data_IF_446904662088
#
_entry.id   IF_446904662088
#
_cell.length_a   1.000
_cell.length_b   1.000
_cell.length_c   1.000
_cell.angle_alpha   90.00
_cell.angle_beta   90.00
_cell.angle_gamma   90.00
#
_symmetry.space_group_name_H-M   'P 1'
#
loop_
_entity.id
_entity.type
_entity.pdbx_description
1 polymer ?
#
# COMPACT_ATOMS: atom_id res chain seq x y z
N UNK A 1 6.85 -26.17 11.16
CA UNK A 1 7.20 -25.09 10.40
C UNK A 1 7.06 -25.45 9.29
N UNK A 2 6.28 -24.07 8.85
CA UNK A 2 6.03 -23.96 6.92
C UNK A 2 7.41 -23.75 6.25
N UNK A 3 7.74 -24.40 5.82
CA UNK A 3 9.17 -24.11 4.99
C UNK A 3 9.28 -22.60 4.37
N UNK A 4 10.58 -22.24 4.62
CA UNK A 4 10.67 -21.22 4.03
C UNK A 4 10.83 -21.33 2.38
N UNK A 5 10.44 -19.96 1.95
CA UNK A 5 10.14 -19.84 0.24
C UNK A 5 11.47 -20.09 -0.20
N UNK A 6 12.02 -20.46 -1.16
CA UNK A 6 13.02 -20.97 -1.93
C UNK A 6 13.81 -19.40 -2.56
N UNK A 7 13.18 -18.89 -3.29
CA UNK A 7 13.44 -17.48 -3.73
C UNK A 7 12.15 -16.47 -4.22
N UNK A 8 12.26 -15.38 -3.72
CA UNK A 8 11.80 -14.35 -3.86
C UNK A 8 12.23 -13.09 -4.71
N UNK A 9 11.56 -12.79 -5.63
CA UNK A 9 11.76 -11.59 -6.83
C UNK A 9 11.01 -10.56 -5.87
N UNK A 10 11.36 -9.23 -6.13
CA UNK A 10 11.13 -7.95 -6.13
C UNK A 10 11.81 -6.87 -7.72
N UNK A 11 10.24 -6.46 -8.01
CA UNK A 11 10.48 -5.98 -9.30
C UNK A 11 9.67 -4.25 -8.80
N UNK A 12 10.89 -3.23 -8.87
CA UNK A 12 10.75 -2.06 -7.95
C UNK A 12 11.67 -2.09 -6.65
N UNK A 13 12.30 -1.69 -6.40
CA UNK A 13 13.43 -1.79 -5.38
C UNK A 13 13.64 -0.35 -4.52
N UNK A 14 12.61 0.61 -4.47
CA UNK A 14 12.64 2.15 -4.37
C UNK A 14 11.68 1.60 -2.43
N UNK A 15 11.52 2.69 -2.05
CA UNK A 15 10.84 2.72 -0.95
C UNK A 15 10.32 1.38 -0.14
N UNK A 16 8.95 0.80 -0.46
CA UNK A 16 8.45 -0.02 -0.05
C UNK A 16 8.84 -1.23 -0.72
N UNK A 17 9.39 -1.25 -1.65
CA UNK A 17 10.14 -3.03 -2.35
C UNK A 17 11.40 -3.10 -1.84
N UNK A 18 12.43 -2.21 -1.02
CA UNK A 18 13.31 -2.36 -0.64
C UNK A 18 13.37 -2.96 0.84
N UNK A 19 11.58 -1.93 1.88
CA UNK A 19 11.33 -2.16 3.01
C UNK A 19 10.82 -3.83 3.15
N UNK A 20 10.33 -4.17 1.88
CA UNK A 20 9.71 -5.54 2.20
C UNK A 20 11.17 -7.05 1.51
N UNK A 21 12.13 -5.83 0.92
CA UNK A 21 12.72 -7.41 0.91
C UNK A 21 13.92 -7.75 2.33
N UNK A 22 14.43 -6.26 2.91
CA UNK A 22 14.23 -6.41 3.61
C UNK A 22 14.02 -7.18 4.95
N UNK A 23 12.58 -6.88 4.91
CA UNK A 23 12.01 -7.86 5.89
C UNK A 23 11.85 -9.70 5.89
N UNK A 24 11.94 -9.58 4.61
CA UNK A 24 11.82 -10.92 3.97
C UNK A 24 13.25 -11.94 4.35
N UNK A 25 14.36 -11.04 4.32
CA UNK A 25 15.61 -11.50 4.94
C UNK A 25 15.83 -11.76 5.93
N UNK A 26 15.56 -10.39 6.63
CA UNK A 26 15.76 -10.72 8.82
C UNK A 26 15.03 -11.89 9.18
N UNK A 27 13.64 -11.93 8.76
CA UNK A 27 13.02 -12.68 9.22
C UNK A 27 13.03 -14.18 8.69
N UNK A 28 13.84 -14.58 7.52
CA UNK A 28 14.27 -15.70 6.83
C UNK A 28 12.90 -16.36 6.11
N UNK A 29 12.35 -15.67 5.38
CA UNK A 29 10.88 -15.73 4.89
C UNK A 29 11.28 -16.24 3.66
N UNK A 30 12.49 -15.76 2.90
CA UNK A 30 12.67 -16.71 1.57
C UNK A 30 14.25 -16.75 2.17
N UNK A 31 14.96 -18.35 1.14
CA UNK A 31 16.08 -18.84 1.31
C UNK A 31 16.91 -17.38 0.63
N UNK A 32 16.46 -16.78 -0.28
CA UNK A 32 17.06 -15.75 -1.17
C UNK A 32 16.14 -14.76 -1.98
N UNK A 33 16.71 -13.26 -1.66
CA UNK A 33 15.55 -12.45 -2.35
C UNK A 33 16.57 -11.82 -3.37
N UNK A 34 15.94 -11.56 -4.89
CA UNK A 34 16.49 -11.17 -5.67
C UNK A 34 15.63 -9.93 -6.32
N UNK A 35 16.66 -8.51 -6.71
CA UNK A 35 15.85 -7.38 -7.01
C UNK A 35 15.96 -7.20 -8.92
N UNK A 36 15.05 -6.73 -9.16
CA UNK A 36 15.17 -5.74 -10.39
C UNK A 36 14.81 -4.42 -9.95
N UNK A 37 15.42 -3.69 -11.13
CA UNK A 37 14.72 -2.13 -11.15
C UNK A 37 15.43 -1.79 -12.87
N UNK A 38 14.72 -0.52 -12.97
CA UNK A 38 14.96 -0.43 -14.17
C UNK A 38 16.57 0.69 -13.99
N UNK A 39 17.10 1.44 -12.95
CA UNK A 39 18.14 1.88 -11.97
C UNK A 39 18.78 1.12 -11.17
N UNK A 40 20.00 1.09 -11.62
CA UNK A 40 21.17 0.21 -11.28
C UNK A 40 21.71 0.70 -9.73
N UNK A 41 21.48 2.10 -9.92
CA UNK A 41 22.22 2.79 -8.57
C UNK A 41 20.87 2.36 -7.59
N UNK A 42 19.59 2.02 -7.82
CA UNK A 42 18.33 1.77 -6.86
C UNK A 42 18.56 0.34 -6.01
N UNK A 43 19.32 -0.37 -7.35
CA UNK A 43 19.61 -1.89 -7.02
C UNK A 43 20.92 -1.68 -6.22
N UNK A 44 21.96 -1.10 -6.21
CA UNK A 44 23.02 -0.99 -5.42
C UNK A 44 22.67 -0.13 -3.75
N UNK A 45 22.06 0.29 -4.07
CA UNK A 45 21.28 0.93 -2.89
C UNK A 45 20.74 0.09 -1.68
N UNK A 46 19.77 -0.52 -2.72
CA UNK A 46 18.56 -1.91 -2.10
C UNK A 46 19.53 -2.85 -1.35
N UNK A 47 20.83 -3.30 -2.15
CA UNK A 47 21.68 -4.19 -1.93
C UNK A 47 22.74 -3.85 -0.59
N UNK A 48 22.86 -2.16 -1.03
CA UNK A 48 23.59 -1.65 0.47
C UNK A 48 22.98 -1.79 1.68
N UNK A 49 21.83 -1.71 1.69
CA UNK A 49 20.80 -1.25 2.92
C UNK A 49 20.20 -3.11 3.59
N UNK A 50 21.00 -4.22 2.63
CA UNK A 50 20.47 -5.18 3.37
C UNK A 50 18.92 -5.65 2.58
N UNK A 51 18.27 -5.38 1.28
CA UNK A 51 17.03 -5.63 1.34
C UNK A 51 17.21 -6.97 0.06
N UNK A 52 18.16 -7.06 -0.42
CA UNK A 52 18.47 -8.22 -1.72
C UNK A 52 19.57 -8.98 -1.34
N UNK A 53 19.78 -10.29 -1.92
CA UNK A 53 21.03 -11.07 -1.79
C UNK A 53 21.62 -10.58 -3.33
N UNK A 54 20.87 -10.70 -4.27
CA UNK A 54 21.81 -10.23 -5.56
C UNK A 54 20.55 -9.44 -6.76
N UNK A 55 20.68 -8.86 -7.60
CA UNK A 55 19.46 -7.88 -8.42
C UNK A 55 20.50 -7.41 -9.85
N UNK A 56 19.76 -7.10 -10.29
CA UNK A 56 20.09 -6.40 -12.29
C UNK A 56 18.91 -5.71 -12.78
N UNK A 57 19.02 -5.19 -13.84
CA UNK A 57 18.03 -4.43 -14.76
C UNK A 57 17.30 -5.64 -15.64
N UNK A 58 17.86 -6.79 -15.66
CA UNK A 58 17.07 -8.46 -16.21
C UNK A 58 16.20 -8.93 -15.42
N UNK A 59 15.12 -8.89 -16.06
CA UNK A 59 13.93 -9.93 -15.35
C UNK A 59 14.51 -11.64 -15.38
N UNK A 60 15.61 -11.69 -16.24
CA UNK A 60 16.02 -13.11 -15.87
C UNK A 60 16.42 -13.43 -14.64
N UNK A 61 16.46 -12.65 -13.83
CA UNK A 61 17.10 -13.09 -12.36
C UNK A 61 15.77 -13.57 -11.79
N UNK A 62 14.49 -13.41 -12.26
CA UNK A 62 13.34 -13.77 -11.94
C UNK A 62 13.10 -15.52 -12.04
N UNK A 63 14.23 -15.96 -12.75
CA UNK A 63 13.81 -16.96 -13.37
C UNK A 63 13.90 -18.32 -11.96
N UNK A 64 13.80 -18.12 -10.90
CA UNK A 64 13.88 -19.04 -9.83
C UNK A 64 12.89 -18.53 -8.67
N UNK A 65 11.98 -17.75 -8.72
CA UNK A 65 11.31 -16.74 -8.15
C UNK A 65 10.33 -17.81 -7.95
N UNK A 66 9.81 -18.34 -6.43
CA UNK A 66 8.47 -18.99 -6.45
C UNK A 66 7.08 -17.84 -5.91
N UNK A 67 7.61 -16.67 -5.42
CA UNK A 67 7.30 -14.99 -5.12
C UNK A 67 7.66 -13.88 -5.80
N UNK A 68 7.29 -13.00 -6.63
CA UNK A 68 7.36 -11.89 -6.82
C UNK A 68 6.40 -11.00 -6.22
N UNK A 69 7.24 -9.63 -6.08
CA UNK A 69 6.38 -8.80 -5.97
C UNK A 69 6.97 -7.74 -6.63
N UNK A 70 6.15 -7.02 -6.90
CA UNK A 70 6.37 -6.21 -8.08
C UNK A 70 5.47 -4.36 -7.36
N UNK A 71 7.00 -3.97 -6.79
CA UNK A 71 6.71 -2.80 -6.16
C UNK A 71 6.67 -1.12 -6.76
N UNK A 72 6.70 -1.15 -8.41
CA UNK A 72 6.50 0.06 -8.85
C UNK A 72 5.33 0.72 -8.98
N UNK A 73 5.42 1.91 -9.07
CA UNK A 73 4.34 2.87 -9.19
C UNK A 73 3.01 2.48 -9.83
N UNK A 74 1.95 2.70 -9.59
CA UNK A 74 0.32 2.24 -9.31
C UNK A 74 0.52 1.72 -10.98
N UNK A 75 0.75 3.29 -12.16
CA UNK A 75 0.63 3.02 -13.58
C UNK A 75 1.56 1.88 -14.21
N UNK A 76 2.71 2.03 -13.69
CA UNK A 76 3.58 1.21 -14.00
C UNK A 76 3.15 -0.78 -14.30
N UNK A 77 2.46 -1.13 -12.75
CA UNK A 77 2.13 -2.45 -12.24
C UNK A 77 2.07 -3.40 -13.16
N UNK A 78 0.79 -3.07 -14.23
CA UNK A 78 0.47 -3.79 -15.07
C UNK A 78 1.43 -4.23 -16.22
N UNK A 79 2.17 -3.63 -16.69
CA UNK A 79 3.07 -3.37 -17.49
C UNK A 79 4.45 -4.51 -16.90
N UNK A 80 4.93 -4.22 -15.69
CA UNK A 80 5.58 -4.73 -14.90
C UNK A 80 5.14 -6.11 -14.56
N UNK A 81 4.29 -6.44 -13.88
CA UNK A 81 3.55 -8.05 -13.65
C UNK A 81 4.08 -8.94 -14.77
N UNK A 82 3.33 -8.09 -15.97
CA UNK A 82 2.95 -9.38 -17.53
C UNK A 82 4.47 -9.51 -17.59
N UNK A 83 5.39 -8.28 -17.45
CA UNK A 83 6.87 -8.77 -17.76
C UNK A 83 7.49 -9.90 -16.74
N UNK A 84 7.34 -9.57 -16.02
CA UNK A 84 7.71 -10.33 -14.76
C UNK A 84 7.68 -11.77 -14.78
N UNK A 85 5.92 -12.26 -14.90
CA UNK A 85 5.42 -13.56 -15.09
C UNK A 85 5.96 -14.14 -16.86
N UNK A 86 6.23 -13.67 -17.33
CA UNK A 86 7.07 -14.25 -18.16
C UNK A 86 8.74 -14.86 -18.64
N UNK A 87 8.92 -14.33 -17.13
CA UNK A 87 10.20 -15.12 -16.41
C UNK A 87 10.26 -15.74 -15.47
N UNK A 88 9.45 -15.82 -14.91
CA UNK A 88 9.02 -16.51 -14.04
C UNK A 88 8.79 -17.76 -13.82
N UNK A 89 8.96 -18.85 -13.00
CA UNK A 89 8.71 -20.21 -12.75
C UNK A 89 6.92 -20.26 -12.92
N UNK A 90 6.66 -21.85 -14.19
CA UNK A 90 5.43 -21.58 -13.96
C UNK A 90 4.70 -21.94 -12.45
N UNK A 91 3.14 -21.36 -12.45
CA UNK A 91 2.28 -21.64 -11.04
C UNK A 91 2.73 -21.29 -10.27
N UNK A 92 4.17 -19.92 -10.04
CA UNK A 92 4.22 -19.39 -9.06
C UNK A 92 3.38 -18.18 -8.78
N UNK A 93 3.49 -17.65 -7.36
CA UNK A 93 3.07 -16.56 -6.94
C UNK A 93 3.17 -15.07 -7.15
N UNK A 94 2.64 -14.13 -8.02
CA UNK A 94 2.76 -12.69 -8.42
C UNK A 94 1.83 -11.88 -7.77
N UNK A 95 2.20 -11.14 -6.86
CA UNK A 95 1.34 -9.93 -6.62
C UNK A 95 2.59 -8.16 -6.73
N UNK A 96 1.42 -7.51 -6.01
CA UNK A 96 1.87 -5.89 -5.94
C UNK A 96 1.73 -5.66 -4.58
N UNK A 97 2.11 -4.38 -4.72
CA UNK A 97 2.11 -3.51 -3.52
C UNK A 97 1.83 -1.84 -3.86
N UNK A 98 0.43 -1.70 -4.67
CA UNK A 98 -0.18 -0.29 -5.43
C UNK A 98 -0.82 -0.04 -4.47
N UNK A 99 -1.20 1.44 -4.53
CA UNK A 99 -2.08 2.13 -3.54
C UNK A 99 -3.50 2.05 -3.86
N UNK A 100 -3.69 1.39 -4.68
CA UNK A 100 -5.01 1.03 -5.72
C UNK A 100 -5.19 -0.34 -6.58
N UNK A 101 -6.91 -0.79 -6.29
CA UNK A 101 -6.50 -2.62 -6.73
C UNK A 101 -7.82 -2.59 -7.63
N UNK A 102 -8.72 -1.85 -8.06
CA UNK A 102 -9.89 -2.71 -9.04
C UNK A 102 -9.12 -2.36 -10.21
N UNK A 103 -8.91 -1.11 -10.96
CA UNK A 103 -8.07 -1.62 -11.90
C UNK A 103 -7.07 -2.17 -12.50
N UNK A 104 -6.39 -2.43 -11.24
CA UNK A 104 -5.04 -3.48 -11.86
C UNK A 104 -5.74 -4.79 -11.63
N UNK A 105 -6.08 -5.42 -11.01
CA UNK A 105 -6.72 -6.88 -10.34
C UNK A 105 -7.44 -7.04 -12.35
N UNK A 106 -8.38 -6.27 -12.15
CA UNK A 106 -9.34 -6.20 -13.62
C UNK A 106 -8.71 -6.52 -15.01
N UNK A 107 -7.31 -5.71 -14.55
CA UNK A 107 -6.22 -6.00 -15.99
C UNK A 107 -5.24 -6.90 -16.10
N UNK A 108 -5.29 -7.44 -14.91
CA UNK A 108 -4.38 -8.78 -14.59
C UNK A 108 -4.88 -10.24 -14.37
N UNK A 109 -6.00 -10.26 -13.82
CA UNK A 109 -6.25 -12.00 -13.42
C UNK A 109 -6.54 -12.65 -14.39
N UNK A 110 -7.34 -12.45 -15.23
CA UNK A 110 -7.26 -13.80 -16.54
C UNK A 110 -6.10 -13.41 -17.39
N UNK A 111 -5.19 -12.34 -17.74
CA UNK A 111 -4.67 -11.99 -18.71
C UNK A 111 -2.76 -13.07 -17.67
N UNK A 112 -3.15 -13.15 -16.27
CA UNK A 112 -1.83 -14.50 -15.99
C UNK A 112 -2.99 -15.17 -15.66
N UNK A 113 -3.53 -15.96 -15.44
CA UNK A 113 -4.10 -17.00 -15.09
C UNK A 113 -3.54 -18.06 -15.42
N UNK A 114 -3.13 -18.35 -17.08
CA UNK A 114 -2.53 -19.45 -17.77
C UNK A 114 -0.82 -19.36 -17.03
N UNK A 115 -0.32 -18.41 -16.87
CA UNK A 115 1.33 -18.93 -16.28
C UNK A 115 1.43 -18.14 -14.87
N UNK A 116 0.85 -17.72 -14.00
CA UNK A 116 1.10 -17.44 -12.76
C UNK A 116 -0.32 -17.60 -11.93
N UNK A 117 -0.09 -17.75 -10.35
CA UNK A 117 -1.13 -17.01 -9.75
C UNK A 117 -1.47 -15.51 -8.60
N UNK A 118 -2.16 -14.72 -9.99
CA UNK A 118 -2.39 -13.61 -9.39
C UNK A 118 -3.14 -13.27 -8.37
N UNK A 119 -1.97 -12.57 -7.26
CA UNK A 119 -2.95 -11.81 -6.34
C UNK A 119 -2.83 -10.28 -6.03
N UNK A 120 -3.72 -9.51 -5.83
CA UNK A 120 -3.59 -8.11 -5.67
C UNK A 120 -3.05 -7.42 -4.27
N UNK A 121 -1.92 -6.80 -3.84
CA UNK A 121 -1.64 -6.80 -2.47
C UNK A 121 -1.48 -5.30 -2.17
N UNK A 122 -1.69 -4.58 -0.93
CA UNK A 122 -1.62 -3.22 -0.54
C UNK A 122 -1.23 -3.20 0.83
N UNK A 123 0.11 -3.36 1.04
CA UNK A 123 0.63 -3.54 2.56
C UNK A 123 0.30 -1.24 3.15
N UNK A 124 -0.47 -1.33 3.91
CA UNK A 124 -0.83 -0.24 4.71
C UNK A 124 0.35 0.61 5.36
N UNK A 125 1.38 0.21 4.48
CA UNK A 125 3.06 0.11 5.05
C UNK A 125 3.44 1.92 4.06
N UNK A 126 4.47 3.00 4.78
CA UNK A 126 4.92 3.66 3.74
C UNK A 126 4.85 4.91 4.54
N UNK A 127 5.95 6.06 3.94
CA UNK A 127 6.11 7.17 4.67
C UNK A 127 6.44 8.30 3.79
N UNK A 128 6.46 9.40 3.63
CA UNK A 128 6.69 10.77 2.58
C UNK A 128 8.36 10.31 1.89
N UNK A 129 9.03 9.56 2.41
CA UNK A 129 10.40 9.14 2.00
C UNK A 129 10.55 8.95 0.68
N UNK A 130 11.49 8.35 -0.16
CA UNK A 130 12.11 7.88 -1.42
C UNK A 130 12.98 7.03 -1.57
N UNK A 131 12.89 5.66 -2.12
CA UNK A 131 14.60 5.27 -2.54
C UNK A 131 14.84 4.11 -1.45
N UNK A 132 15.40 2.88 -1.71
CA UNK A 132 16.29 2.23 -0.33
C UNK A 132 16.34 2.54 0.25
N UNK A 133 17.54 4.23 0.66
CA UNK A 133 17.77 4.05 1.64
C UNK A 133 17.37 4.67 2.57
N UNK A 134 15.88 4.93 2.94
CA UNK A 134 14.74 5.13 3.41
C UNK A 134 13.54 3.86 3.62
N UNK A 135 14.11 2.81 3.17
CA UNK A 135 13.65 1.39 3.84
C UNK A 135 13.72 1.32 5.39
N UNK A 136 13.00 0.70 5.98
CA UNK A 136 12.70 0.10 7.49
C UNK A 136 11.82 -0.85 7.39
N UNK A 137 12.02 -1.86 8.31
CA UNK A 137 11.29 -2.84 7.74
C UNK A 137 10.06 -2.75 9.31
N UNK A 138 10.83 -2.10 9.72
CA UNK A 138 9.49 -1.41 10.97
C UNK A 138 8.61 -0.81 10.77
N UNK A 139 8.36 -0.15 9.65
CA UNK A 139 6.99 0.20 8.92
C UNK A 139 6.07 -0.65 8.37
N UNK A 140 6.59 -1.72 8.52
CA UNK A 140 5.54 -2.98 8.27
C UNK A 140 4.27 -3.54 9.48
N UNK A 141 5.17 -3.21 10.91
CA UNK A 141 4.89 -3.75 11.76
C UNK A 141 3.41 -3.37 12.64
N UNK A 142 2.39 -4.73 12.46
CA UNK A 142 1.59 -4.15 13.25
C UNK A 142 0.23 -3.53 11.81
N UNK A 143 0.68 -3.23 11.24
CA UNK A 143 0.06 -2.70 9.93
C UNK A 143 -1.06 -3.54 9.12
N UNK A 144 -1.81 -2.92 8.28
CA UNK A 144 -2.96 -4.17 7.36
C UNK A 144 -2.09 -4.44 6.48
N UNK A 145 -2.26 -5.83 5.70
CA UNK A 145 -1.50 -5.98 4.21
C UNK A 145 -3.04 -6.30 3.50
N UNK A 146 -3.52 -5.20 2.78
CA UNK A 146 -4.92 -5.61 2.29
C UNK A 146 -4.38 -6.71 0.71
N UNK A 147 -5.23 -7.91 1.06
CA UNK A 147 -5.29 -8.63 -0.03
C UNK A 147 -6.61 -8.89 -0.75
N UNK A 148 -6.24 -8.55 -2.05
CA UNK A 148 -7.76 -8.92 -2.98
C UNK A 148 -8.06 -9.79 -3.82
N UNK A 149 -8.25 -11.17 -3.24
CA UNK A 149 -8.79 -11.84 -4.07
C UNK A 149 -9.87 -11.89 -4.92
N UNK A 150 -9.99 -12.74 -6.21
CA UNK A 150 -11.42 -12.54 -6.86
C UNK A 150 -11.36 -14.18 -7.16
N UNK A 151 -12.71 -14.48 -7.28
CA UNK A 151 -13.02 -15.92 -7.66
C UNK A 151 -12.05 -16.44 -8.60
N UNK A 152 -10.98 -16.01 -9.25
CA UNK A 152 -10.54 -16.68 -10.28
C UNK A 152 -8.73 -16.70 -9.34
N UNK A 153 -9.02 -16.01 -8.35
CA UNK A 153 -7.44 -16.40 -7.29
C UNK A 153 -7.77 -17.84 -6.43
N UNK A 154 -6.16 -18.04 -7.24
CA UNK A 154 -6.06 -19.26 -6.83
C UNK A 154 -6.10 -19.43 -5.03
N UNK A 155 -6.85 -20.41 -4.14
CA UNK A 155 -6.68 -20.43 -2.43
C UNK A 155 -5.17 -20.60 -2.19
N UNK A 156 -4.38 -21.44 -3.18
CA UNK A 156 -2.97 -21.44 -2.35
C UNK A 156 -2.29 -20.12 -2.47
N UNK A 157 -2.33 -19.75 -3.59
CA UNK A 157 -1.63 -18.07 -3.80
C UNK A 157 -2.61 -17.11 -2.54
N UNK A 158 -3.33 -17.41 -2.46
CA UNK A 158 -3.93 -16.55 -1.01
C UNK A 158 -3.23 -17.02 0.64
N UNK A 159 -3.48 -17.99 0.55
CA UNK A 159 -2.48 -18.80 1.54
C UNK A 159 -1.20 -18.49 2.07
N UNK A 160 -0.33 -18.69 0.74
CA UNK A 160 1.19 -18.05 0.74
C UNK A 160 1.13 -16.69 1.28
N UNK A 161 0.47 -16.09 0.61
CA UNK A 161 0.22 -14.32 0.62
C UNK A 161 -0.23 -14.24 2.34
N UNK A 162 -0.98 -14.86 2.66
CA UNK A 162 -1.52 -14.47 3.92
C UNK A 162 -0.20 -14.59 5.15
N UNK A 163 0.26 -15.89 4.76
CA UNK A 163 1.62 -16.66 5.30
C UNK A 163 2.67 -15.29 5.43
N UNK A 164 2.77 -15.00 4.46
CA UNK A 164 4.07 -14.03 4.22
C UNK A 164 3.81 -12.64 4.48
N UNK A 165 2.51 -11.98 4.67
CA UNK A 165 2.12 -10.91 5.30
C UNK A 165 2.36 -10.71 7.17
N UNK A 166 1.93 -12.33 6.97
CA UNK A 166 1.84 -12.53 8.95
C UNK A 166 3.28 -12.77 9.33
N UNK A 167 4.31 -13.11 8.65
CA UNK A 167 6.10 -13.32 8.46
C UNK A 167 6.67 -11.87 8.75
N UNK A 168 5.58 -11.47 7.67
CA UNK A 168 6.40 -9.50 7.73
C UNK A 168 6.07 -8.69 8.95
N UNK A 169 5.12 -9.55 9.86
CA UNK A 169 4.74 -8.61 10.96
C UNK A 169 3.72 -7.86 11.03
N UNK A 170 2.73 -8.38 10.02
CA UNK A 170 1.59 -7.25 9.34
C UNK A 170 0.32 -8.00 10.03
N UNK A 171 -0.60 -7.16 9.08
CA UNK A 171 -2.16 -8.08 9.56
C UNK A 171 -3.03 -8.71 8.18
N UNK A 172 -2.77 -9.66 7.63
CA UNK A 172 -3.90 -9.87 6.35
C UNK A 172 -5.24 -9.49 6.73
N UNK A 173 -5.71 -8.69 5.65
CA UNK A 173 -7.31 -8.21 5.56
C UNK A 173 -7.70 -8.93 4.12
N UNK A 174 -8.28 -9.56 4.02
CA UNK A 174 -8.96 -9.81 2.57
C UNK A 174 -9.89 -9.04 2.35
N UNK A 175 -10.05 -8.33 1.23
CA UNK A 175 -10.95 -7.87 0.47
C UNK A 175 -11.38 -7.74 -0.84
N UNK A 176 -12.41 -7.46 -1.20
CA UNK A 176 -12.65 -7.21 -2.93
C UNK A 176 -11.94 -6.06 -3.39
N UNK A 177 -11.50 -6.21 -4.59
CA UNK A 177 -11.16 -5.27 -5.08
C UNK A 177 -11.30 -3.68 -5.01
N UNK A 178 -12.71 -3.83 -5.54
CA UNK A 178 -13.48 -2.40 -5.05
C UNK A 178 -13.32 -1.79 -3.63
N UNK A 179 -13.88 -3.34 -2.83
CA UNK A 179 -14.01 -3.03 -1.30
C UNK A 179 -12.95 -2.05 -1.35
N UNK A 180 -11.63 -2.45 -1.05
CA UNK A 180 -10.28 -2.07 -1.01
C UNK A 180 -9.96 -0.30 -1.65
N UNK A 181 -10.22 -0.27 -3.38
CA UNK A 181 -10.26 1.32 -3.62
C UNK A 181 -11.04 2.11 -2.59
N UNK A 182 -12.90 1.79 -2.14
CA UNK A 182 -13.51 2.39 -1.28
C UNK A 182 -13.04 2.37 -0.13
N UNK A 183 -12.74 1.78 0.70
CA UNK A 183 -11.82 2.00 1.90
C UNK A 183 -10.53 2.59 2.16
N UNK A 184 -9.88 2.33 1.02
CA UNK A 184 -8.75 3.18 1.28
C UNK A 184 -8.99 4.66 0.73
N UNK A 185 -10.08 4.63 -0.14
CA UNK A 185 -10.74 6.37 -0.94
C UNK A 185 -11.05 6.94 1.02
N UNK A 186 -11.24 6.47 2.02
CA UNK A 186 -11.94 6.93 2.88
C UNK A 186 -10.47 7.49 3.98
N UNK A 187 -9.73 6.51 3.87
CA UNK A 187 -8.80 6.62 5.05
C UNK A 187 -7.28 6.43 4.86
N UNK A 188 -7.28 6.67 3.44
CA UNK A 188 -5.67 7.43 3.11
C UNK A 188 -6.06 8.68 1.97
N UNK A 189 -6.56 8.15 1.12
CA UNK A 189 -6.56 8.85 0.00
C UNK A 189 -7.50 10.24 0.24
N UNK A 190 -8.73 10.07 1.10
CA UNK A 190 -9.52 11.70 1.71
C UNK A 190 -8.43 12.09 2.33
N UNK A 191 -7.88 11.75 3.50
CA UNK A 191 -6.80 12.16 4.61
C UNK A 191 -5.72 13.32 3.86
N UNK A 192 -5.10 12.81 2.49
CA UNK A 192 -3.93 13.07 2.06
C UNK A 192 -4.28 14.60 1.07
N UNK A 193 -5.70 14.76 0.48
CA UNK A 193 -7.01 15.66 -0.23
C UNK A 193 -6.92 16.39 0.72
N UNK A 194 -7.40 16.45 1.97
CA UNK A 194 -7.87 17.01 2.98
C UNK A 194 -6.42 18.14 3.81
N UNK A 195 -5.00 17.26 3.68
CA UNK A 195 -4.13 18.08 3.89
C UNK A 195 -3.81 19.22 2.88
N UNK A 196 -3.93 18.68 1.31
CA UNK A 196 -3.62 19.68 0.12
C UNK A 196 -4.48 20.46 0.23
N UNK A 197 -5.57 20.83 0.73
CA UNK A 197 -6.87 21.45 0.80
C UNK A 197 -6.92 22.48 1.53
N UNK A 198 -6.34 22.21 3.12
CA UNK A 198 -6.19 22.82 4.12
C UNK A 198 -4.98 23.67 4.22
N UNK A 199 -3.75 23.01 3.70
CA UNK A 199 -2.18 23.94 3.05
C UNK A 199 -2.80 24.73 1.98
N UNK A 200 -3.36 24.48 0.68
CA UNK A 200 -3.52 25.66 -0.45
C UNK A 200 -4.37 26.53 0.36
N UNK A 201 -5.89 26.57 1.54
CA UNK A 201 -6.54 27.51 1.84
C UNK A 201 -5.94 28.46 2.58
N UNK A 202 -4.72 27.89 3.14
CA UNK A 202 -4.21 29.15 4.40
C UNK A 202 -3.51 30.18 3.70
N UNK A 203 -3.14 31.26 4.17
CA UNK A 203 -2.16 32.26 3.97
C UNK A 203 -1.10 32.40 4.39
N UNK A 204 -0.24 32.68 3.39
CA UNK A 204 1.17 32.86 3.56
C UNK A 204 1.42 33.56 5.38
N UNK A 205 0.83 33.81 6.07
CA UNK A 205 0.65 34.90 7.03
C UNK A 205 0.53 33.32 8.07
N UNK A 206 -0.94 32.64 7.94
CA UNK A 206 -1.39 31.60 9.22
C UNK A 206 -0.04 30.74 9.07
N UNK A 207 0.43 30.30 7.38
CA UNK A 207 1.29 29.06 7.35
C UNK A 207 2.50 29.66 8.29
N UNK A 208 3.43 31.22 8.61
CA UNK A 208 4.08 31.48 9.15
C UNK A 208 4.30 31.22 11.02
N UNK A 209 2.90 31.04 11.21
CA UNK A 209 2.11 30.48 12.71
C UNK A 209 1.61 29.28 12.58
N UNK A 210 1.92 28.63 11.89
CA UNK A 210 1.75 27.08 12.01
C UNK A 210 1.78 26.18 13.35
N UNK A 211 1.03 25.60 14.08
CA UNK A 211 1.70 24.68 15.35
C UNK A 211 1.84 23.25 14.71
N UNK A 212 2.04 22.54 15.55
CA UNK A 212 2.02 20.99 15.00
C UNK A 212 0.86 20.33 14.71
N UNK A 213 -0.03 20.55 14.39
CA UNK A 213 -1.30 20.23 14.07
C UNK A 213 -1.40 20.21 12.30
N UNK A 214 -1.17 21.53 11.85
CA UNK A 214 -0.96 22.20 10.51
C UNK A 214 0.25 21.77 10.34
N UNK A 215 1.65 21.48 10.85
CA UNK A 215 2.94 20.97 10.19
C UNK A 215 2.56 19.51 9.66
N UNK A 216 1.50 18.92 10.66
CA UNK A 216 1.17 17.54 10.08
C UNK A 216 0.76 17.50 9.33
N UNK A 217 -0.48 17.90 8.64
CA UNK A 217 -0.77 18.36 7.52
C UNK A 217 -0.09 18.98 6.35
N UNK A 218 0.86 19.72 6.38
CA UNK A 218 1.82 19.91 5.87
C UNK A 218 2.76 19.01 5.16
N UNK A 219 3.35 17.91 6.78
CA UNK A 219 3.77 16.35 5.96
C UNK A 219 3.45 15.74 5.14
N UNK A 220 1.92 16.16 5.29
CA UNK A 220 1.29 14.70 4.27
C UNK A 220 0.86 15.11 3.13
N UNK A 221 0.94 16.58 2.75
CA UNK A 221 0.46 17.53 1.90
C UNK A 221 1.86 17.56 0.79
N UNK A 222 3.14 17.30 1.34
CA UNK A 222 4.51 17.46 0.77
C UNK A 222 4.71 15.89 0.41
N UNK A 223 3.44 15.15 -0.12
CA UNK A 223 3.79 13.59 -0.45
C UNK A 223 4.22 13.90 -1.92
N UNK A 224 5.15 12.83 -2.29
CA UNK A 224 5.21 12.86 -3.54
C UNK A 224 4.08 13.16 -4.87
N UNK A 225 4.19 14.33 -5.86
CA UNK A 225 2.86 14.34 -6.66
C UNK A 225 2.79 13.78 -7.50
N UNK A 226 4.07 13.18 -8.37
CA UNK A 226 3.81 12.02 -9.20
C UNK A 226 3.28 11.24 -8.66
N UNK A 227 3.40 10.49 -7.79
CA UNK A 227 2.68 9.31 -7.30
C UNK A 227 1.31 9.60 -7.15
N UNK A 228 0.70 10.54 -6.49
CA UNK A 228 -0.61 10.93 -5.92
C UNK A 228 -1.87 11.21 -7.51
N UNK A 229 -1.17 11.96 -8.05
CA UNK A 229 -1.63 12.07 -9.51
C UNK A 229 -2.05 10.65 -9.93
N UNK A 230 -1.17 9.58 -10.01
CA UNK A 230 -1.32 8.32 -10.44
C UNK A 230 -2.85 7.34 -9.73
N UNK A 231 -2.59 7.94 -7.92
CA UNK A 231 -3.39 7.38 -7.05
C UNK A 231 -4.55 8.33 -7.08
N UNK A 232 -5.08 9.49 -7.28
CA UNK A 232 -6.27 10.18 -7.74
C UNK A 232 -6.98 9.84 -9.42
N UNK A 233 -5.98 8.98 -10.29
CA UNK A 233 -6.43 9.12 -11.48
C UNK A 233 -7.02 7.69 -11.11
N UNK A 234 -6.83 6.86 -11.08
CA UNK A 234 -6.69 5.06 -10.80
C UNK A 234 -8.29 5.06 -9.74
N UNK A 235 -8.06 5.83 -9.02
CA UNK A 235 -9.52 5.80 -7.38
C UNK A 235 -10.46 6.91 -7.59
N UNK A 236 -10.24 7.36 -8.72
CA UNK A 236 -10.72 8.93 -8.56
C UNK A 236 -12.62 8.83 -8.58
N UNK A 237 -13.14 7.46 -8.65
CA UNK A 237 -14.72 7.66 -8.60
C UNK A 237 -14.76 6.94 -7.00
N UNK A 238 -14.19 6.66 -6.32
CA UNK A 238 -14.09 5.97 -4.70
C UNK A 238 -13.67 7.79 -3.98
N UNK A 239 -12.68 8.56 -4.78
CA UNK A 239 -11.82 9.30 -3.62
C UNK A 239 -13.47 10.95 -4.02
N UNK A 240 -13.98 10.88 -4.92
CA UNK A 240 -14.93 11.68 -5.26
C UNK A 240 -16.50 11.44 -3.86
N UNK A 241 -16.56 10.26 -3.90
CA UNK A 241 -17.71 9.58 -3.08
C UNK A 241 -17.43 10.03 -1.88
N UNK A 242 -16.10 9.84 -1.66
CA UNK A 242 -15.57 10.03 -0.01
C UNK A 242 -15.24 11.62 0.07
N UNK A 243 -15.10 11.93 -0.94
CA UNK A 243 -15.26 13.37 -0.69
C UNK A 243 -16.73 14.59 -0.56
N UNK A 244 -17.67 13.77 -1.30
CA UNK A 244 -18.73 13.81 -0.94
C UNK A 244 -19.72 13.85 0.52
N UNK A 245 -18.94 12.54 1.15
CA UNK A 245 -19.38 12.13 2.44
C UNK A 245 -18.54 13.30 3.64
N UNK A 246 -17.66 13.51 3.09
CA UNK A 246 -16.72 14.55 3.97
C UNK A 246 -17.50 16.46 4.00
N UNK A 247 -18.03 16.25 2.70
CA UNK A 247 -18.33 17.39 2.91
C UNK A 247 -19.51 17.60 3.13
N UNK A 248 -20.25 17.02 3.77
CA UNK A 248 -21.88 16.68 4.63
C UNK A 248 -21.37 16.80 5.51
N UNK A 249 -19.88 15.74 6.27
CA UNK A 249 -20.04 16.27 7.79
C UNK A 249 -18.93 17.83 8.02
N UNK A 250 -18.82 18.21 6.98
CA UNK A 250 -17.74 19.56 7.05
C UNK A 250 -19.29 20.10 7.39
N UNK A 251 -20.00 20.58 5.85
CA UNK A 251 -21.72 21.32 6.27
C UNK A 251 -22.35 21.10 7.50
N UNK A 252 -22.20 19.66 8.38
CA UNK A 252 -22.53 19.24 10.05
C UNK A 252 -21.92 20.29 10.96
N UNK A 253 -20.81 20.14 10.42
CA UNK A 253 -19.69 21.08 11.75
C UNK A 253 -19.73 22.03 12.10
N UNK A 254 -19.92 23.07 10.46
CA UNK A 254 -20.12 24.12 10.23
C UNK A 254 -21.84 24.68 10.85
N UNK A 255 -22.40 24.33 10.61
CA UNK A 255 -23.79 24.45 11.32
C UNK A 255 -24.12 24.07 13.15
N UNK A 256 -23.27 23.24 13.58
CA UNK A 256 -23.12 23.09 15.05
C UNK A 256 -21.96 23.94 15.80
N UNK A 257 -21.38 25.09 14.74
CA UNK A 257 -20.79 26.04 15.61
C UNK A 257 -21.88 27.12 16.01
N UNK A 258 -23.10 27.47 15.52
CA UNK A 258 -23.74 28.41 15.95
C UNK A 258 -24.80 27.58 17.09
N UNK A 259 -24.33 26.62 17.38
CA UNK A 259 -24.52 26.10 19.02
C UNK A 259 -24.34 24.91 19.78
N UNK A 260 -23.69 25.49 21.44
CA UNK A 260 -22.86 25.08 22.04
C UNK A 260 -22.79 23.61 22.27
N UNK A 261 -24.46 23.02 22.88
CA UNK A 261 -24.16 21.68 22.86
C UNK A 261 -24.34 20.63 21.29
N UNK A 262 -24.57 21.27 20.33
CA UNK A 262 -24.81 20.05 19.25
C UNK A 262 -23.16 20.38 18.72
N UNK A 263 -22.27 21.55 19.16
CA UNK A 263 -21.04 21.14 18.83
C UNK A 263 -20.26 20.34 19.62
N UNK A 264 -20.78 20.24 20.91
CA UNK A 264 -20.02 19.37 21.94
C UNK A 264 -20.28 18.24 21.63
N UNK A 265 -21.46 17.47 21.29
CA UNK A 265 -22.33 16.55 20.77
C UNK A 265 -21.46 15.81 19.64
N UNK A 266 -21.02 16.12 18.55
CA UNK A 266 -20.39 16.24 17.40
C UNK A 266 -18.72 16.18 17.33
N UNK A 267 -18.54 16.76 18.39
CA UNK A 267 -16.65 16.83 18.82
C UNK A 267 -16.80 15.66 19.18
N UNK A 268 -17.79 15.09 20.67
CA UNK A 268 -17.44 13.75 20.97
C UNK A 268 -17.52 12.56 20.31
N UNK A 269 -18.84 12.76 19.52
CA UNK A 269 -19.22 11.19 18.33
C UNK A 269 -17.26 11.31 17.47
N UNK A 270 -16.45 12.54 17.06
CA UNK A 270 -15.54 12.33 16.33
C UNK A 270 -14.31 11.59 17.37
N UNK A 271 -14.14 11.98 18.70
CA UNK A 271 -13.21 11.71 19.69
C UNK A 271 -13.63 9.94 19.76
N UNK A 272 -14.60 9.62 20.00
CA UNK A 272 -15.09 8.31 20.10
C UNK A 272 -14.82 7.43 18.81
N UNK A 273 -14.56 7.62 17.92
CA UNK A 273 -14.57 7.27 16.63
C UNK A 273 -12.95 7.10 15.98
N UNK A 274 -12.18 8.07 16.26
CA UNK A 274 -10.56 8.06 16.27
C UNK A 274 -10.05 7.01 16.93
N UNK A 275 -9.14 6.64 16.07
CA UNK A 275 -8.29 5.41 16.17
C UNK A 275 -7.15 5.97 17.14
N UNK A 276 -7.01 4.66 18.21
CA UNK A 276 -6.25 4.67 19.16
C UNK A 276 -5.06 4.67 18.85
N UNK A 277 -3.51 5.17 18.72
CA UNK A 277 -2.44 4.67 18.23
C UNK A 277 -1.71 3.58 18.51
N UNK A 278 -1.74 2.34 18.01
CA UNK A 278 -1.15 0.88 18.67
C UNK A 278 -2.43 0.31 19.21
N UNK A 279 -3.40 0.58 18.98
CA UNK A 279 -4.32 0.00 19.27
C UNK A 279 -4.39 -1.00 18.26
N UNK A 280 -4.42 -2.67 18.87
CA UNK A 280 -4.36 -3.72 18.08
C UNK A 280 -6.00 -3.48 16.93
N UNK A 281 -5.73 -3.43 15.43
CA UNK A 281 -6.61 -3.62 14.95
C UNK A 281 -7.49 -4.97 14.91
N UNK A 282 -8.85 -4.76 15.30
CA UNK A 282 -9.73 -5.55 15.86
C UNK A 282 -9.91 -6.15 14.23
N UNK A 283 -10.02 -7.80 14.11
CA UNK A 283 -10.08 -8.38 13.00
C UNK A 283 -11.51 -8.12 12.52
N UNK A 284 -11.11 -7.53 11.33
CA UNK A 284 -13.26 -7.06 11.06
C UNK A 284 -13.81 -8.49 10.33
N UNK A 285 -14.95 -8.04 11.53
CA UNK A 285 -16.05 -9.00 11.54
C UNK A 285 -16.32 -9.80 10.24
N UNK A 286 -15.90 -10.71 10.33
CA UNK A 286 -16.44 -12.10 8.81
C UNK A 286 -18.04 -11.66 8.57
N UNK A 287 -18.10 -10.88 8.20
CA UNK A 287 -19.58 -11.52 7.77
C UNK A 287 -19.51 -12.23 6.31
N UNK A 288 -19.33 -12.80 6.04
CA UNK A 288 -19.39 -13.95 4.89
C UNK A 288 -20.83 -15.15 5.43
N UNK A 289 -21.54 -14.62 4.94
CA UNK A 289 -23.08 -15.62 4.55
C UNK A 289 -23.76 -15.45 3.40
#
# INVERSE_FOLDING_TARGET
MADRLGCVGIVGVGLIGATVGMALRQRAVAAQVVGVDIDAQAIAAAREVGALDAGGTDLSVLRAADLVIVAVPPDGVVGAAVQAAAHMKRESVLTDVASTKAEIVRALDDRLAARVHYIGGHPMAGSEGRGARMADPALLLGRPFLLTPTEHTDPAAVSVMTEVAERLGMLPVLLSPDDHDDLVAQVSHLPYLLAVAAVGAATDRAIGIGGPAFSGLGRVARSPVALWVQICRSNRAAIKRSLGQFRRELDRLERALDGEEALETLLQRSRRRAPVDGAPLDKPHESVT
#
